data_IF_737785246180
#
_entry.id   IF_737785246180
#
_cell.length_a   1.000
_cell.length_b   1.000
_cell.length_c   1.000
_cell.angle_alpha   90.00
_cell.angle_beta   90.00
_cell.angle_gamma   90.00
#
_symmetry.space_group_name_H-M   'P 1'
#
loop_
_entity.id
_entity.type
_entity.pdbx_description
1 polymer ?
#
# COMPACT_ATOMS: atom_id res chain seq x y z
N UNK A 1 15.65 20.93 22.18
CA UNK A 1 15.68 22.23 21.66
C UNK A 1 14.32 22.54 20.63
N UNK A 2 14.09 24.18 20.86
CA UNK A 2 13.20 24.92 20.64
C UNK A 2 12.66 25.16 19.25
N UNK A 3 11.59 24.63 19.09
CA UNK A 3 10.76 24.80 17.36
C UNK A 3 11.34 26.23 16.50
N UNK A 4 11.90 27.06 17.13
CA UNK A 4 12.52 28.40 16.61
C UNK A 4 13.89 28.14 16.29
N UNK A 5 14.75 27.56 16.86
CA UNK A 5 16.09 27.36 16.90
C UNK A 5 16.42 25.77 15.57
N UNK A 6 15.08 24.94 15.70
CA UNK A 6 15.26 24.23 14.18
C UNK A 6 14.28 25.16 13.40
N UNK A 7 13.44 26.03 13.07
CA UNK A 7 13.24 26.61 11.79
C UNK A 7 13.98 27.64 11.65
N UNK A 8 14.86 28.11 12.34
CA UNK A 8 16.25 29.30 11.79
C UNK A 8 17.00 27.95 11.31
N UNK A 9 17.16 27.12 12.16
CA UNK A 9 18.73 25.95 11.21
C UNK A 9 18.04 25.59 9.48
N UNK A 10 16.76 25.15 9.58
CA UNK A 10 16.63 24.83 8.45
C UNK A 10 16.25 25.94 6.99
N UNK A 11 15.44 27.46 7.66
CA UNK A 11 15.47 28.20 7.15
C UNK A 11 17.27 28.74 6.36
N UNK A 12 18.58 28.52 7.00
CA UNK A 12 19.46 28.81 6.91
C UNK A 12 20.22 28.08 6.07
N UNK A 13 19.73 26.40 5.55
CA UNK A 13 19.96 26.02 4.41
C UNK A 13 19.89 26.25 3.29
N UNK A 14 20.87 27.02 2.09
CA UNK A 14 20.76 27.61 1.37
C UNK A 14 21.45 26.45 0.67
N UNK A 15 20.56 25.95 -0.52
CA UNK A 15 21.57 24.63 -1.32
C UNK A 15 22.56 25.28 -2.27
N UNK A 16 23.71 25.39 -2.75
CA UNK A 16 24.60 25.70 -3.82
C UNK A 16 24.22 26.04 -5.08
N UNK A 17 24.41 26.92 -5.59
CA UNK A 17 24.02 26.77 -7.24
C UNK A 17 24.56 25.46 -8.11
N UNK A 18 25.66 25.19 -7.48
CA UNK A 18 26.16 23.88 -8.23
C UNK A 18 25.23 22.65 -7.47
N UNK A 19 24.58 22.81 -6.75
CA UNK A 19 23.57 21.44 -5.73
C UNK A 19 22.66 21.12 -6.92
N UNK A 20 21.80 22.12 -7.68
CA UNK A 20 20.94 22.19 -8.21
C UNK A 20 21.19 21.97 -9.48
N UNK A 21 22.36 21.64 -10.21
CA UNK A 21 22.87 21.62 -11.45
C UNK A 21 23.07 20.36 -11.41
N UNK A 22 23.74 19.62 -10.84
CA UNK A 22 24.46 18.80 -10.26
C UNK A 22 23.28 17.70 -10.51
N UNK A 23 22.39 18.12 -9.93
CA UNK A 23 21.10 17.30 -9.52
C UNK A 23 20.42 16.87 -10.54
N UNK A 24 20.18 18.09 -11.68
CA UNK A 24 19.68 17.91 -12.27
C UNK A 24 20.24 16.73 -13.55
N UNK A 25 21.94 17.44 -13.85
CA UNK A 25 22.43 16.50 -14.40
C UNK A 25 22.83 15.17 -14.12
N UNK A 26 22.44 14.95 -12.65
CA UNK A 26 22.69 13.29 -12.29
C UNK A 26 21.22 12.65 -12.95
N UNK A 27 20.21 13.33 -13.08
CA UNK A 27 18.68 12.92 -12.95
C UNK A 27 19.18 12.78 -15.10
N UNK A 28 19.09 13.68 -15.76
CA UNK A 28 19.11 13.36 -17.03
C UNK A 28 20.12 12.06 -17.25
N UNK A 29 21.60 12.35 -16.46
CA UNK A 29 22.44 10.78 -17.02
C UNK A 29 21.36 9.84 -16.80
N UNK A 30 21.39 9.70 -15.20
CA UNK A 30 20.28 8.42 -15.30
C UNK A 30 19.54 7.85 -16.07
N UNK A 31 18.35 8.78 -16.70
CA UNK A 31 17.15 8.98 -17.82
C UNK A 31 18.20 8.27 -18.94
N UNK A 32 19.01 9.02 -19.44
CA UNK A 32 19.10 8.46 -20.27
C UNK A 32 19.91 6.59 -20.23
N UNK A 33 20.45 6.85 -19.65
CA UNK A 33 21.27 5.28 -19.44
C UNK A 33 20.24 3.84 -19.27
N UNK A 34 19.04 4.50 -18.52
CA UNK A 34 17.95 3.70 -18.59
C UNK A 34 17.20 3.33 -19.96
N UNK A 35 17.10 4.28 -20.84
CA UNK A 35 16.82 4.20 -22.43
C UNK A 35 17.84 2.95 -23.30
N UNK A 36 19.06 3.08 -23.25
CA UNK A 36 19.94 2.24 -23.52
C UNK A 36 19.74 0.81 -23.19
N UNK A 37 19.36 0.39 -22.04
CA UNK A 37 19.39 -1.12 -21.19
C UNK A 37 17.62 -1.75 -21.81
N UNK A 38 17.39 -1.13 -22.44
CA UNK A 38 15.65 -1.78 -22.83
C UNK A 38 15.91 -3.26 -23.70
N UNK A 39 15.65 -4.71 -23.51
CA UNK A 39 15.79 -5.64 -24.38
C UNK A 39 14.65 -5.40 -25.23
N UNK A 40 14.35 -5.57 -26.45
CA UNK A 40 13.04 -5.16 -27.47
C UNK A 40 12.23 -6.76 -26.72
N UNK A 41 11.52 -5.88 -26.29
CA UNK A 41 10.29 -7.60 -26.16
C UNK A 41 9.47 -7.17 -27.12
N UNK A 42 9.07 -8.79 -27.61
CA UNK A 42 7.90 -8.71 -28.43
C UNK A 42 6.58 -8.78 -28.00
N UNK A 43 5.81 -7.45 -28.40
CA UNK A 43 4.74 -6.94 -28.17
C UNK A 43 3.31 -8.18 -28.14
N UNK A 44 3.15 -8.55 -27.14
CA UNK A 44 2.41 -9.38 -26.88
C UNK A 44 0.80 -8.51 -26.26
N UNK A 45 0.00 -8.37 -27.35
CA UNK A 45 -1.34 -7.63 -27.54
C UNK A 45 -2.02 -8.07 -26.30
N UNK A 46 -2.13 -7.43 -25.17
CA UNK A 46 -3.56 -7.87 -24.12
C UNK A 46 -3.52 -6.28 -23.57
N UNK A 47 -5.03 -5.92 -23.22
CA UNK A 47 -5.64 -4.74 -22.85
C UNK A 47 -4.81 -4.10 -21.58
N UNK A 48 -4.60 -4.90 -20.65
CA UNK A 48 -4.11 -4.39 -19.49
C UNK A 48 -3.38 -3.84 -18.99
N UNK A 49 -2.31 -3.24 -19.47
CA UNK A 49 -1.42 -2.73 -19.61
C UNK A 49 -2.11 -0.84 -19.60
N UNK A 50 -3.15 -0.78 -20.31
CA UNK A 50 -3.21 0.97 -20.33
C UNK A 50 -4.22 1.25 -19.33
N UNK A 51 -4.80 0.54 -18.59
CA UNK A 51 -5.17 1.06 -17.12
C UNK A 51 -4.15 1.46 -16.27
N UNK A 52 -2.96 0.87 -16.05
CA UNK A 52 -2.08 1.08 -15.11
C UNK A 52 -1.13 2.63 -15.08
N UNK A 53 -1.34 3.05 -16.16
CA UNK A 53 -0.40 4.14 -16.67
C UNK A 53 -1.38 5.52 -16.74
N UNK A 54 -2.69 5.49 -16.93
CA UNK A 54 -3.56 7.16 -16.95
C UNK A 54 -3.89 7.19 -15.20
N UNK A 55 -3.14 6.04 -14.37
CA UNK A 55 -3.40 6.39 -12.96
C UNK A 55 -2.57 7.47 -12.53
N UNK A 56 -0.93 7.23 -13.26
CA UNK A 56 0.37 8.02 -13.06
C UNK A 56 0.11 9.40 -12.92
N UNK A 57 -0.95 9.53 -14.25
CA UNK A 57 -0.76 10.95 -14.79
C UNK A 57 -1.77 12.39 -14.52
N UNK A 58 -2.55 11.98 -13.19
CA UNK A 58 -3.45 13.16 -12.47
C UNK A 58 -2.82 13.44 -11.20
N UNK A 59 -1.57 13.43 -10.95
CA UNK A 59 -0.86 13.74 -9.35
C UNK A 59 -0.06 14.76 -9.66
N UNK A 60 -0.04 16.45 -10.28
CA UNK A 60 0.71 17.22 -10.36
C UNK A 60 -0.39 18.38 -10.25
N UNK A 61 -0.63 18.62 -9.12
CA UNK A 61 -1.05 20.02 -8.76
C UNK A 61 -1.20 20.09 -7.47
N UNK A 62 -0.47 20.96 -6.29
CA UNK A 62 -0.64 21.74 -5.79
C UNK A 62 -0.32 20.68 -4.49
N UNK A 63 1.04 21.19 -3.56
CA UNK A 63 1.26 21.46 -2.04
C UNK A 63 2.52 20.65 -1.78
N UNK A 64 3.10 21.71 -1.53
CA UNK A 64 4.43 21.41 -1.02
C UNK A 64 4.27 20.81 0.62
N UNK A 65 3.72 19.45 0.28
CA UNK A 65 4.01 18.75 1.64
C UNK A 65 5.48 18.30 2.36
N UNK A 66 5.02 19.36 3.59
CA UNK A 66 6.63 18.58 4.34
C UNK A 66 6.93 17.33 4.38
N UNK A 67 8.23 16.95 3.51
CA UNK A 67 8.81 15.72 3.51
C UNK A 67 8.66 15.36 4.70
N UNK A 68 7.36 14.54 5.79
CA UNK A 68 8.01 13.38 6.92
C UNK A 68 8.40 12.57 6.48
N UNK A 69 9.71 12.21 7.41
CA UNK A 69 10.47 10.99 7.38
C UNK A 69 9.84 9.90 7.69
N UNK A 70 8.63 9.43 6.84
CA UNK A 70 8.13 8.03 6.74
C UNK A 70 9.35 7.64 6.99
N UNK A 71 8.60 5.90 8.12
CA UNK A 71 9.50 4.99 8.32
C UNK A 71 9.44 3.99 6.68
N UNK A 72 10.39 3.18 6.54
CA UNK A 72 10.22 2.15 5.29
C UNK A 72 9.20 1.06 5.55
N UNK A 73 8.90 0.65 4.77
CA UNK A 73 8.17 -0.96 4.98
C UNK A 73 8.65 -1.91 6.39
N UNK A 74 10.07 -1.92 6.19
CA UNK A 74 11.04 -3.04 6.70
C UNK A 74 11.08 -2.11 8.22
N UNK A 75 11.25 -0.98 8.02
CA UNK A 75 11.31 -0.03 9.73
C UNK A 75 10.02 -0.03 10.27
N UNK A 76 8.80 -0.26 9.64
CA UNK A 76 7.70 -0.47 10.44
C UNK A 76 7.49 -1.91 11.14
N UNK A 77 7.78 -3.05 9.70
CA UNK A 77 8.17 -4.11 10.65
C UNK A 77 8.84 -3.97 12.06
N UNK A 78 10.06 -3.90 11.80
CA UNK A 78 10.97 -3.83 12.91
C UNK A 78 10.01 -2.90 14.16
N UNK A 79 9.85 -1.97 14.03
CA UNK A 79 9.35 -1.48 15.12
C UNK A 79 7.94 -2.10 15.83
N UNK A 80 7.19 -3.10 14.77
CA UNK A 80 6.16 -4.08 15.27
C UNK A 80 7.06 -5.36 16.20
N UNK A 81 8.18 -5.03 16.14
CA UNK A 81 8.98 -6.64 16.68
C UNK A 81 9.13 -7.92 15.72
N UNK A 82 8.77 -7.58 14.41
CA UNK A 82 8.53 -8.67 13.48
C UNK A 82 10.14 -8.36 12.53
N UNK A 83 11.06 -8.83 13.38
CA UNK A 83 12.43 -9.05 12.26
C UNK A 83 12.75 -9.13 11.44
N UNK A 84 11.91 -10.99 11.02
CA UNK A 84 12.24 -11.43 10.23
C UNK A 84 11.21 -10.81 8.88
N UNK A 85 10.38 -10.61 8.99
CA UNK A 85 9.54 -9.60 8.10
C UNK A 85 10.04 -8.77 7.83
N UNK A 86 10.92 -7.63 8.36
CA UNK A 86 11.46 -6.61 8.49
C UNK A 86 12.78 -6.98 7.27
N UNK A 87 13.44 -7.83 7.40
CA UNK A 87 14.04 -8.87 6.73
C UNK A 87 13.74 -8.57 5.02
N UNK A 88 12.50 -9.58 5.13
CA UNK A 88 11.40 -9.68 4.05
C UNK A 88 11.17 -8.40 2.84
N UNK A 89 11.04 -7.18 3.88
CA UNK A 89 10.92 -6.14 2.63
C UNK A 89 11.79 -5.16 2.44
N UNK A 90 13.11 -5.73 2.82
CA UNK A 90 14.55 -5.34 2.36
C UNK A 90 15.09 -6.22 1.23
N UNK A 91 14.47 -7.62 1.01
CA UNK A 91 14.42 -8.77 -0.51
C UNK A 91 14.49 -7.82 -1.43
N UNK A 92 14.78 -8.53 -2.60
CA UNK A 92 14.11 -7.93 -3.85
C UNK A 92 13.08 -8.23 -4.55
N UNK A 93 12.60 -9.00 -3.68
CA UNK A 93 11.44 -9.92 -4.02
C UNK A 93 9.81 -9.05 -3.36
N UNK A 94 10.72 -7.91 -2.56
CA UNK A 94 9.38 -7.03 -1.90
C UNK A 94 9.25 -6.23 -2.96
N UNK A 95 7.50 -5.64 -3.15
CA UNK A 95 7.33 -4.38 -3.45
C UNK A 95 7.14 -3.32 -3.00
N UNK A 96 7.82 -2.59 -3.50
CA UNK A 96 8.02 -0.72 -3.07
C UNK A 96 6.72 -0.31 -3.76
N UNK A 97 5.34 0.54 -3.04
CA UNK A 97 4.70 0.84 -4.02
C UNK A 97 4.19 2.44 -3.66
N UNK A 98 4.72 2.97 -2.57
CA UNK A 98 4.10 4.35 -2.14
C UNK A 98 3.09 5.17 -2.92
N UNK A 99 1.98 4.30 -3.13
CA UNK A 99 0.76 5.40 -3.76
C UNK A 99 0.29 5.61 -2.38
N UNK A 100 -0.39 7.26 -2.70
CA UNK A 100 -0.82 7.87 -1.55
C UNK A 100 -2.25 8.12 -2.31
N UNK A 101 -3.61 8.15 -1.63
CA UNK A 101 -4.75 8.64 -1.82
C UNK A 101 -4.85 9.48 -0.52
N UNK A 102 -5.71 10.96 -1.20
CA UNK A 102 -6.26 11.73 -0.50
C UNK A 102 -7.37 11.53 -0.37
N UNK A 103 -8.35 11.41 0.61
CA UNK A 103 -9.93 11.34 0.97
C UNK A 103 -9.73 11.82 2.15
N UNK A 104 -10.98 12.53 2.54
CA UNK A 104 -11.16 13.31 4.05
C UNK A 104 -10.20 13.98 4.47
N UNK A 105 -10.08 14.09 6.28
CA UNK A 105 -9.01 14.50 6.87
C UNK A 105 -7.51 13.70 6.57
N UNK A 106 -7.33 12.64 5.64
CA UNK A 106 -6.34 11.82 5.32
C UNK A 106 -5.93 11.75 4.30
N UNK A 107 -4.27 11.29 4.22
CA UNK A 107 -3.47 10.90 3.54
C UNK A 107 -3.10 9.53 3.73
N UNK A 108 -3.84 8.25 2.54
CA UNK A 108 -3.58 7.06 3.24
C UNK A 108 -2.91 6.35 2.12
N UNK A 109 -1.41 5.93 2.35
CA UNK A 109 -0.48 5.51 1.55
C UNK A 109 -0.12 3.89 1.98
N UNK A 110 -0.33 3.32 0.41
CA UNK A 110 -0.32 2.13 0.10
C UNK A 110 1.12 2.10 0.17
N UNK A 111 2.08 1.77 0.96
CA UNK A 111 3.78 1.52 0.93
C UNK A 111 4.59 0.45 0.73
N UNK A 112 3.86 -0.74 0.35
CA UNK A 112 4.42 -1.74 0.14
C UNK A 112 4.10 -3.17 0.19
N UNK A 113 4.27 -4.35 -0.41
CA UNK A 113 4.10 -5.63 -0.02
C UNK A 113 4.93 -6.59 -0.21
N UNK A 114 5.35 -7.44 0.43
CA UNK A 114 5.93 -8.62 0.90
C UNK A 114 5.48 -9.86 0.79
N UNK A 115 5.57 -11.16 -0.16
CA UNK A 115 5.34 -12.66 0.09
C UNK A 115 6.13 -13.38 0.94
N UNK A 116 5.60 -14.04 2.11
CA UNK A 116 6.31 -15.08 2.77
C UNK A 116 6.68 -16.51 1.78
N UNK A 117 6.33 -16.47 0.69
CA UNK A 117 6.81 -17.60 -0.05
C UNK A 117 8.54 -17.25 -0.32
N UNK A 118 8.78 -16.26 -0.22
CA UNK A 118 10.05 -15.64 -0.75
C UNK A 118 11.10 -15.62 0.16
N UNK A 119 10.13 -16.37 1.40
CA UNK A 119 11.26 -16.60 3.01
C UNK A 119 11.80 -18.24 2.98
N UNK A 120 13.22 -18.44 2.97
CA UNK A 120 13.78 -19.58 2.83
C UNK A 120 13.25 -20.41 4.04
N UNK A 121 12.79 -19.47 5.56
CA UNK A 121 12.87 -20.32 6.91
C UNK A 121 11.44 -19.45 7.09
N UNK A 122 10.76 -20.85 7.81
CA UNK A 122 9.52 -20.50 8.81
C UNK A 122 10.53 -20.15 9.90
N UNK A 123 9.36 -19.15 10.76
CA UNK A 123 9.63 -18.99 12.03
C UNK A 123 8.36 -18.17 12.16
N UNK A 124 7.90 -17.76 13.75
CA UNK A 124 6.76 -17.53 14.52
C UNK A 124 6.50 -16.03 13.69
N UNK A 125 7.52 -15.51 13.26
CA UNK A 125 7.48 -14.05 12.89
C UNK A 125 6.59 -14.27 11.48
N UNK A 126 6.82 -14.95 10.46
CA UNK A 126 6.48 -15.19 9.16
C UNK A 126 5.92 -16.69 8.55
N UNK A 127 4.28 -15.76 7.89
CA UNK A 127 4.05 -17.73 7.45
C UNK A 127 4.57 -17.77 5.55
N UNK A 128 5.12 -18.60 4.81
CA UNK A 128 5.45 -18.56 4.18
C UNK A 128 4.67 -18.63 2.79
N UNK A 129 3.44 -19.07 3.44
CA UNK A 129 1.55 -18.56 2.42
C UNK A 129 1.17 -17.21 2.50
N UNK A 130 1.61 -16.86 3.43
CA UNK A 130 1.15 -14.73 3.44
C UNK A 130 1.56 -14.05 2.74
N UNK A 131 0.95 -12.84 2.46
CA UNK A 131 1.14 -11.96 2.08
C UNK A 131 0.90 -10.72 2.92
N UNK A 132 2.48 -9.49 3.22
CA UNK A 132 2.39 -9.11 4.27
C UNK A 132 2.30 -7.83 3.50
N UNK A 133 1.57 -6.76 4.24
CA UNK A 133 1.16 -5.38 3.09
C UNK A 133 1.26 -4.24 4.49
N UNK A 134 1.94 -2.82 4.32
CA UNK A 134 2.24 -2.00 5.27
C UNK A 134 1.51 -0.83 4.38
N UNK A 135 0.52 -0.18 5.36
CA UNK A 135 -0.20 1.09 4.88
C UNK A 135 0.60 2.25 5.73
N UNK A 136 0.33 3.30 5.28
CA UNK A 136 0.94 4.61 6.57
C UNK A 136 -0.61 5.20 6.24
N UNK A 137 -0.97 6.21 7.45
CA UNK A 137 -2.06 7.28 7.29
C UNK A 137 -1.59 8.19 8.01
N UNK A 138 -1.67 9.96 7.08
CA UNK A 138 -1.51 10.68 8.14
C UNK A 138 -2.72 11.64 7.66
N UNK A 139 -2.79 12.57 8.62
CA UNK A 139 -3.58 13.94 8.60
C UNK A 139 -3.18 14.83 7.56
N UNK A 140 -3.83 15.47 6.82
CA UNK A 140 -3.44 16.11 5.63
C UNK A 140 -3.25 17.91 6.59
N UNK A 141 -3.93 18.24 7.86
CA UNK A 141 -3.47 19.47 8.70
C UNK A 141 -1.92 18.85 9.40
N UNK A 142 -1.47 18.00 9.01
CA UNK A 142 -0.24 18.04 10.04
C UNK A 142 -0.64 17.50 11.13
N UNK A 143 -1.73 17.26 11.89
CA UNK A 143 -1.83 16.85 13.57
C UNK A 143 -1.79 15.39 13.51
N UNK A 144 -0.45 15.07 14.84
CA UNK A 144 -0.15 13.73 14.85
C UNK A 144 -1.47 12.87 14.88
N UNK A 145 -1.45 11.64 14.70
CA UNK A 145 -1.93 10.81 14.71
C UNK A 145 -1.45 9.48 15.85
N UNK A 146 -2.62 9.50 16.90
CA UNK A 146 -1.78 8.32 18.68
C UNK A 146 -3.01 7.19 18.29
N UNK A 147 -2.01 6.56 18.69
CA UNK A 147 -2.93 4.69 18.74
C UNK A 147 -3.83 4.72 19.86
N UNK A 148 -4.18 6.10 20.80
CA UNK A 148 -5.33 5.95 21.84
C UNK A 148 -6.62 6.53 20.71
N UNK A 149 -6.22 7.45 19.49
CA UNK A 149 -7.39 7.93 19.28
C UNK A 149 -7.73 7.70 17.82
N UNK A 150 -6.61 6.96 17.81
CA UNK A 150 -6.43 6.87 15.71
C UNK A 150 -7.11 4.40 15.94
N UNK A 151 -7.57 4.26 15.70
CA UNK A 151 -7.82 2.65 15.83
C UNK A 151 -8.19 1.81 14.52
N UNK A 152 -7.51 0.94 14.74
CA UNK A 152 -7.92 -0.04 13.57
C UNK A 152 -9.44 -0.69 13.82
N UNK A 153 -10.26 -0.17 14.35
CA UNK A 153 -12.10 -1.10 14.79
C UNK A 153 -12.64 0.27 13.57
N UNK A 154 -12.05 1.29 13.56
CA UNK A 154 -13.10 2.48 13.51
C UNK A 154 -12.28 2.61 11.91
N UNK A 155 -11.19 2.42 11.94
CA UNK A 155 -10.66 2.86 10.46
C UNK A 155 -9.89 1.48 9.60
N UNK A 156 -11.19 0.65 9.85
CA UNK A 156 -10.07 -0.88 9.09
C UNK A 156 -9.64 -0.74 7.80
N UNK A 157 -8.57 -1.91 7.77
CA UNK A 157 -8.35 -2.08 6.22
C UNK A 157 -8.52 -3.65 6.00
N UNK A 158 -9.01 -3.91 4.82
CA UNK A 158 -9.57 -5.48 3.93
C UNK A 158 -8.79 -5.58 2.61
N UNK A 159 -8.24 -6.66 2.56
CA UNK A 159 -8.03 -7.23 1.31
C UNK A 159 -9.35 -7.64 0.83
N UNK A 160 -10.02 -7.25 -0.59
CA UNK A 160 -11.31 -7.28 -1.38
C UNK A 160 -10.74 -7.95 -2.63
N UNK A 161 -11.47 -9.23 -3.43
CA UNK A 161 -10.81 -10.27 -4.48
C UNK A 161 -11.89 -9.34 -5.67
N UNK A 162 -11.37 -8.78 -7.09
CA UNK A 162 -12.55 -8.93 -7.85
C UNK A 162 -13.68 -10.41 -8.25
N UNK A 163 -14.77 -10.13 -8.61
CA UNK A 163 -15.44 -10.81 -9.00
C UNK A 163 -16.00 -11.89 -7.47
N UNK A 164 -15.29 -11.39 -6.64
CA UNK A 164 -16.10 -11.80 -5.34
C UNK A 164 -17.32 -11.00 -4.28
N UNK A 165 -18.38 -10.81 -3.53
CA UNK A 165 -18.61 -9.74 -2.98
C UNK A 165 -17.99 -9.65 -2.00
N UNK A 166 -17.46 -8.18 -1.65
CA UNK A 166 -16.80 -7.69 -0.59
C UNK A 166 -17.60 -7.98 0.76
N UNK A 167 -18.96 -8.18 0.93
CA UNK A 167 -19.04 -8.51 2.24
C UNK A 167 -19.23 -10.11 2.57
N UNK A 168 -19.02 -10.98 1.71
CA UNK A 168 -18.53 -12.52 1.60
C UNK A 168 -16.77 -12.84 1.32
N UNK A 169 -16.42 -12.48 0.41
CA UNK A 169 -14.42 -12.60 0.79
C UNK A 169 -13.92 -10.95 1.12
N UNK A 170 -13.44 -10.78 2.17
CA UNK A 170 -12.39 -9.84 2.77
C UNK A 170 -11.52 -10.37 4.22
N UNK A 171 -11.03 -9.36 4.95
CA UNK A 171 -10.19 -10.09 5.81
C UNK A 171 -10.83 -10.95 6.87
N UNK A 172 -11.86 -11.47 7.07
CA UNK A 172 -12.59 -12.09 8.18
C UNK A 172 -12.61 -13.85 7.63
N UNK A 173 -12.63 -13.61 6.33
CA UNK A 173 -13.13 -14.64 5.00
C UNK A 173 -11.38 -14.78 4.67
N UNK A 174 -10.39 -14.28 4.75
CA UNK A 174 -9.50 -14.81 3.96
C UNK A 174 -8.29 -14.30 5.02
N UNK A 175 -8.79 -14.97 6.28
CA UNK A 175 -8.24 -14.79 8.00
C UNK A 175 -6.71 -14.09 7.93
N UNK A 176 -7.40 -12.70 7.80
CA UNK A 176 -6.14 -11.82 7.81
C UNK A 176 -6.40 -11.43 9.15
N UNK A 177 -5.38 -11.30 9.73
CA UNK A 177 -4.26 -10.23 10.73
C UNK A 177 -3.93 -8.98 10.88
N UNK A 178 -4.07 -7.49 11.38
CA UNK A 178 -4.17 -6.38 11.06
C UNK A 178 -3.56 -5.34 12.51
N UNK A 179 -2.20 -5.38 12.96
CA UNK A 179 -1.49 -4.68 13.94
C UNK A 179 -1.88 -3.40 13.11
N UNK A 180 -1.53 -2.00 14.08
CA UNK A 180 -1.56 -0.66 14.25
C UNK A 180 -0.79 -0.21 15.12
N UNK A 181 0.06 0.71 14.80
CA UNK A 181 0.87 1.56 15.72
C UNK A 181 1.06 3.09 15.20
N UNK A 182 1.20 4.12 16.36
CA UNK A 182 1.43 5.37 15.53
C UNK A 182 3.13 5.84 15.91
N UNK A 183 3.90 6.15 15.30
CA UNK A 183 5.17 6.75 15.35
C UNK A 183 5.14 7.72 14.93
N UNK A 184 5.55 8.50 15.42
CA UNK A 184 5.76 10.56 15.29
C UNK A 184 4.97 11.01 14.70
N UNK A 185 3.69 10.51 14.49
CA UNK A 185 2.27 11.19 14.08
C UNK A 185 1.55 10.07 12.89
N UNK A 186 2.02 9.53 12.30
CA UNK A 186 1.73 8.91 11.42
C UNK A 186 1.19 7.35 11.89
N UNK A 187 -0.19 6.76 11.27
CA UNK A 187 -0.69 5.60 12.08
C UNK A 187 -0.15 4.33 10.70
N UNK A 188 0.64 3.26 10.84
CA UNK A 188 0.80 2.79 10.45
C UNK A 188 0.09 0.91 10.67
N UNK A 189 -0.41 0.56 9.20
CA UNK A 189 -0.66 -0.69 9.50
C UNK A 189 0.62 -1.54 8.85
N UNK A 190 0.51 -3.19 9.89
CA UNK A 190 0.61 -4.21 8.96
C UNK A 190 -0.88 -5.08 8.73
N UNK A 191 -0.38 -5.21 7.77
CA UNK A 191 -1.33 -6.56 7.61
C UNK A 191 -0.97 -8.24 6.88
N UNK A 192 -1.39 -8.54 7.42
CA UNK A 192 -0.80 -10.35 7.35
C UNK A 192 -2.10 -10.77 7.07
N UNK A 193 -2.16 -11.23 5.59
CA UNK A 193 -3.15 -11.92 5.12
C UNK A 193 -2.67 -12.84 4.58
N UNK A 194 -3.36 -14.50 4.76
CA UNK A 194 -3.23 -15.57 4.62
C UNK A 194 -3.87 -16.19 3.37
N UNK A 195 -2.99 -16.65 2.52
CA UNK A 195 -2.93 -17.30 1.44
C UNK A 195 -4.07 -16.26 0.06
N UNK A 196 -3.34 -14.67 0.73
CA UNK A 196 -3.92 -13.99 -0.98
C UNK A 196 -3.27 -13.96 -2.25
N UNK A 197 -2.18 -14.62 -1.95
CA UNK A 197 -1.53 -14.90 -3.39
C UNK A 197 -1.95 -15.91 -4.88
N UNK A 198 -3.28 -16.75 -3.68
CA UNK A 198 -3.51 -18.38 -4.62
C UNK A 198 -4.93 -17.02 -5.03
N UNK A 199 -5.00 -16.10 -5.28
CA UNK A 199 -5.90 -14.83 -6.39
C UNK A 199 -5.26 -14.31 -7.19
N UNK A 200 -3.88 -14.15 -7.35
CA UNK A 200 -3.28 -13.50 -7.89
C UNK A 200 -3.39 -13.47 -9.70
N UNK A 201 -4.34 -14.36 -10.20
CA UNK A 201 -5.03 -14.43 -11.19
C UNK A 201 -5.78 -13.30 -11.16
N UNK A 202 -6.76 -12.71 -10.01
CA UNK A 202 -7.59 -11.93 -9.88
C UNK A 202 -7.13 -10.41 -9.81
N UNK A 203 -7.97 -9.15 -9.91
CA UNK A 203 -7.25 -8.35 -9.20
C UNK A 203 -7.45 -8.13 -7.89
N UNK A 204 -6.89 -8.07 -7.13
CA UNK A 204 -6.51 -8.13 -5.61
C UNK A 204 -6.61 -6.38 -5.33
N UNK A 205 -7.63 -5.95 -4.59
CA UNK A 205 -7.89 -4.91 -4.07
C UNK A 205 -7.25 -4.33 -2.34
N UNK A 206 -6.64 -3.95 -2.06
CA UNK A 206 -6.92 -3.44 -0.53
C UNK A 206 -7.74 -2.28 -0.55
N UNK A 207 -8.65 -1.85 0.63
CA UNK A 207 -9.48 -1.09 1.20
C UNK A 207 -8.97 -0.62 2.80
N UNK A 208 -9.30 0.87 2.55
CA UNK A 208 -9.19 1.72 3.95
C UNK A 208 -10.38 2.27 3.50
N UNK A 209 -11.26 2.55 4.69
CA UNK A 209 -12.47 2.73 4.94
C UNK A 209 -12.81 3.84 6.18
N UNK A 210 -12.89 4.80 6.84
CA UNK A 210 -13.54 5.43 8.10
C UNK A 210 -14.98 5.13 8.47
N UNK A 211 -15.11 3.97 8.65
CA UNK A 211 -16.08 3.67 9.04
C UNK A 211 -16.24 1.55 9.83
N UNK A 212 -16.23 2.07 11.01
CA UNK A 212 -15.87 0.73 11.64
C UNK A 212 -16.28 -0.81 11.78
N UNK A 213 -17.59 -0.63 10.57
CA UNK A 213 -18.42 -1.64 10.38
C UNK A 213 -17.61 -2.33 9.22
N UNK A 214 -17.89 -3.57 8.78
CA UNK A 214 -17.84 -4.59 8.09
C UNK A 214 -18.32 -4.53 6.91
N UNK A 215 -17.65 -4.80 5.84
CA UNK A 215 -17.96 -4.63 4.21
C UNK A 215 -19.43 -4.75 3.87
N UNK A 216 -20.00 -3.67 3.19
CA UNK A 216 -21.76 -4.27 2.82
C UNK A 216 -21.55 -3.52 1.55
N UNK A 217 -23.05 -4.24 0.71
CA UNK A 217 -23.68 -3.54 -0.14
C UNK A 217 -23.63 -1.89 -0.33
N UNK A 218 -23.60 -1.62 1.08
CA UNK A 218 -24.01 0.57 1.25
C UNK A 218 -22.48 0.78 0.82
N UNK A 219 -21.57 0.23 1.21
CA UNK A 219 -20.38 0.78 1.08
C UNK A 219 -19.59 0.22 -0.54
N UNK A 220 -19.97 -0.67 -0.99
CA UNK A 220 -18.78 -1.27 -2.06
C UNK A 220 -19.90 -1.48 -3.15
N UNK A 221 -19.42 -1.37 -4.66
CA UNK A 221 -20.04 -1.83 -5.97
C UNK A 221 -19.76 -2.47 -6.42
N UNK A 222 -19.99 -3.88 -6.96
CA UNK A 222 -19.29 -4.18 -8.14
C UNK A 222 -20.08 -4.17 -9.18
N UNK A 223 -18.64 -3.90 -10.42
CA UNK A 223 -19.27 -3.74 -11.71
C UNK A 223 -19.46 -5.14 -12.22
N UNK A 224 -20.27 -4.86 -13.48
CA UNK A 224 -20.46 -6.56 -14.56
C UNK A 224 -19.01 -6.88 -15.06
N UNK A 225 -17.64 -6.57 -14.98
CA UNK A 225 -16.17 -7.14 -14.82
C UNK A 225 -16.23 -7.65 -14.05
N UNK A 226 -16.72 -7.50 -12.67
CA UNK A 226 -16.30 -8.06 -11.14
C UNK A 226 -15.44 -6.92 -10.70
N UNK A 227 -15.10 -5.98 -11.33
CA UNK A 227 -14.24 -5.14 -10.87
C UNK A 227 -15.30 -3.98 -9.30
N UNK A 228 -14.63 -3.86 -7.99
CA UNK A 228 -14.89 -3.32 -7.25
C UNK A 228 -14.38 -2.20 -7.01
N UNK A 229 -15.23 -1.00 -6.54
CA UNK A 229 -15.57 0.51 -6.08
C UNK A 229 -15.71 0.87 -4.80
N UNK A 230 -15.85 1.83 -4.11
CA UNK A 230 -16.53 1.85 -3.25
C UNK A 230 -17.78 2.97 -4.24
N UNK A 231 -19.13 2.62 -3.29
CA UNK A 231 -20.44 3.38 -3.67
C UNK A 231 -20.09 4.72 -3.78
N UNK A 232 -20.88 5.12 -5.23
CA UNK A 232 -20.71 7.02 -5.41
C UNK A 232 -21.35 7.99 -4.18
N UNK A 233 -22.30 7.46 -3.31
CA UNK A 233 -22.70 8.22 -2.38
C UNK A 233 -21.94 7.91 -0.72
N UNK A 234 -21.19 7.24 -0.91
CA UNK A 234 -20.00 6.72 0.35
C UNK A 234 -19.33 8.02 0.69
N UNK A 235 -19.84 8.78 1.42
CA UNK A 235 -18.81 10.14 1.62
C UNK A 235 -17.36 10.10 3.51
N UNK A 236 -17.72 9.27 3.65
CA UNK A 236 -16.43 8.92 4.47
C UNK A 236 -15.30 9.23 3.74
N UNK A 237 -14.03 9.25 4.91
CA UNK A 237 -12.79 8.54 3.89
C UNK A 237 -12.03 7.90 3.95
N UNK A 238 -11.93 7.17 2.73
CA UNK A 238 -11.33 5.78 2.02
C UNK A 238 -10.52 6.08 1.09
N UNK A 239 -9.81 4.65 0.76
CA UNK A 239 -9.08 4.18 0.07
C UNK A 239 -9.09 2.69 -0.71
N UNK A 240 -8.78 2.93 -2.26
CA UNK A 240 -8.60 1.31 -2.57
C UNK A 240 -7.59 1.50 -3.67
N UNK A 241 -6.61 0.91 -2.99
CA UNK A 241 -5.55 0.23 -3.85
C UNK A 241 -5.69 -1.05 -4.31
N UNK A 242 -4.73 -1.13 -5.98
CA UNK A 242 -4.69 -2.48 -6.37
C UNK A 242 -3.29 -3.08 -5.75
N UNK A 243 -3.61 -4.35 -5.07
CA UNK A 243 -2.39 -4.87 -4.90
C UNK A 243 -1.42 -5.62 -5.85
N UNK A 244 0.01 -5.20 -6.21
CA UNK A 244 0.52 -6.08 -6.99
C UNK A 244 1.37 -7.33 -6.79
N UNK A 245 -0.02 -8.11 -6.75
CA UNK A 245 0.62 -9.59 -6.41
C UNK A 245 1.47 -9.99 -7.60
N UNK A 246 2.18 -11.72 -6.86
CA UNK A 246 3.16 -12.25 -7.92
C UNK A 246 1.99 -12.96 -8.63
N UNK A 247 1.76 -13.22 -9.90
CA UNK A 247 0.81 -14.06 -10.76
C UNK A 247 1.27 -15.43 -10.43
N UNK A 248 2.58 -15.28 -10.27
CA UNK A 248 3.35 -17.07 -10.14
C UNK A 248 2.70 -17.67 -8.87
N UNK A 249 1.88 -16.79 -7.63
CA UNK A 249 1.64 -17.57 -6.91
C UNK A 249 -0.22 -17.67 -7.10
N UNK A 250 -0.76 -17.40 -7.92
CA UNK A 250 -1.92 -17.99 -8.33
C UNK A 250 -2.44 -19.72 -8.40
N UNK A 251 -3.53 -19.95 -7.71
CA UNK A 251 -3.95 -21.34 -7.60
C UNK A 251 -5.47 -21.21 -7.67
N UNK A 252 -5.94 -21.44 -8.87
CA UNK A 252 -7.73 -20.95 -8.71
C UNK A 252 -8.46 -22.09 -7.86
N UNK A 253 -7.56 -23.09 -7.20
CA UNK A 253 -8.25 -24.29 -7.09
C UNK A 253 -8.37 -24.13 -5.28
N UNK A 254 -7.17 -23.81 -5.13
CA UNK A 254 -6.98 -23.15 -3.50
C UNK A 254 -8.13 -21.63 -3.07
N UNK A 255 -8.03 -21.13 -4.51
CA UNK A 255 -8.87 -19.88 -4.31
C UNK A 255 -10.24 -20.72 -4.11
N UNK A 256 -10.75 -20.95 -4.56
CA UNK A 256 -12.02 -21.84 -4.73
C UNK A 256 -12.80 -22.58 -3.36
N UNK A 257 -11.31 -23.23 -3.25
CA UNK A 257 -11.66 -24.03 -1.79
C UNK A 257 -11.63 -23.31 -0.42
N UNK A 258 -10.55 -21.93 0.03
CA UNK A 258 -11.24 -20.82 0.81
C UNK A 258 -12.09 -20.43 0.39
N UNK A 259 -12.73 -19.79 -0.33
CA UNK A 259 -13.76 -19.03 -0.24
C UNK A 259 -15.19 -19.41 -0.29
N UNK A 260 -15.52 -20.82 -0.63
CA UNK A 260 -16.57 -21.98 -1.02
C UNK A 260 -17.12 -22.11 -0.01
N UNK A 261 -17.13 -21.97 1.34
CA UNK A 261 -17.96 -21.99 2.65
C UNK A 261 -18.26 -20.66 3.13
N UNK A 262 -17.92 -19.90 2.19
CA UNK A 262 -18.51 -17.85 2.43
C UNK A 262 -19.75 -17.27 1.29
N UNK A 263 -19.73 -18.46 0.25
CA UNK A 263 -20.71 -17.91 -0.74
C UNK A 263 -21.95 -18.87 -1.04
#
# INVERSE_FOLDING_TARGET
MNRETYKKAIDSLSFSPDFQERTEAMLCRRSRESEKEMPKMKVLKRPIVIAAIVALLMMSATGVYAVVLRLSASQVAERMERHTLARAFEDNNAVTVNETVESGDYAITLMGLTSGANLDEWNSDVDTTHTYVVVAVDRLDGTPLETSTFSLIDHPVTPLVSGYAPWAVNNWTLHCSVRGSAVDGTYYYLLDAGELGVFADHTVYLAFYDDGSVPSAEKFTIADDGSIAFAEDYQKAHALFVLPLDPGLADPAAAEALVAPYL
#
